data_IF_152941890682
#
_entry.id   IF_152941890682
#
_cell.length_a   1.000
_cell.length_b   1.000
_cell.length_c   1.000
_cell.angle_alpha   90.00
_cell.angle_beta   90.00
_cell.angle_gamma   90.00
#
_symmetry.space_group_name_H-M   'P 1'
#
loop_
_entity.id
_entity.type
_entity.pdbx_description
1 polymer ?
#
# COMPACT_ATOMS: atom_id res chain seq x y z
N UNK A 1 2.27 1.86 -27.85
CA UNK A 1 2.77 2.16 -25.97
C UNK A 1 1.31 0.84 -25.66
N UNK A 2 1.89 0.29 -24.46
CA UNK A 2 0.92 -0.48 -23.74
C UNK A 2 -0.38 0.40 -23.08
N UNK A 3 -1.69 -0.15 -23.20
CA UNK A 3 -2.73 1.28 -23.07
C UNK A 3 -2.97 0.56 -21.24
N UNK A 4 -2.97 1.77 -20.46
CA UNK A 4 -2.98 1.02 -18.99
C UNK A 4 -4.23 2.16 -18.76
N UNK A 5 -5.13 1.61 -17.92
CA UNK A 5 -6.00 1.51 -17.61
C UNK A 5 -6.59 1.46 -15.92
N UNK A 6 -6.40 2.44 -14.92
CA UNK A 6 -6.67 2.19 -13.78
C UNK A 6 -8.22 2.58 -13.09
N UNK A 7 -8.81 2.09 -12.05
CA UNK A 7 -9.95 2.77 -11.17
C UNK A 7 -9.69 3.18 -9.98
N UNK A 8 -9.78 4.19 -9.48
CA UNK A 8 -9.48 4.55 -8.32
C UNK A 8 -10.90 4.46 -7.37
N UNK A 9 -11.08 4.10 -6.06
CA UNK A 9 -12.55 3.93 -5.54
C UNK A 9 -12.38 5.13 -4.60
N UNK A 10 -11.35 6.26 -4.43
CA UNK A 10 -11.17 7.09 -3.56
C UNK A 10 -10.52 8.29 -4.07
N UNK A 11 -10.70 9.69 -3.66
CA UNK A 11 -10.22 10.37 -4.31
C UNK A 11 -8.73 10.96 -3.95
N UNK A 12 -7.78 10.75 -4.83
CA UNK A 12 -6.14 10.66 -5.28
C UNK A 12 -5.74 12.03 -5.09
N UNK A 13 -5.13 12.39 -3.80
CA UNK A 13 -4.60 14.35 -3.48
C UNK A 13 -3.15 14.05 -3.82
N UNK A 14 -2.62 14.91 -4.48
CA UNK A 14 -1.26 15.03 -5.35
C UNK A 14 -0.88 16.18 -4.11
N UNK A 15 0.08 16.39 -3.95
CA UNK A 15 0.85 17.31 -3.33
C UNK A 15 1.12 18.67 -3.86
N UNK A 16 0.44 18.50 -5.39
CA UNK A 16 0.58 19.97 -6.36
C UNK A 16 0.05 19.78 -7.04
N UNK A 17 -1.24 19.13 -6.98
CA UNK A 17 -1.86 18.86 -8.68
C UNK A 17 -3.65 19.42 -7.90
N UNK A 18 -4.67 19.02 -8.94
CA UNK A 18 -6.28 19.59 -8.40
C UNK A 18 -6.44 17.79 -7.77
N UNK A 19 -7.42 17.65 -6.77
CA UNK A 19 -7.93 16.41 -6.20
C UNK A 19 -8.46 15.53 -7.28
N UNK A 20 -8.13 14.26 -7.49
CA UNK A 20 -9.10 13.44 -8.82
C UNK A 20 -10.57 12.90 -7.95
N UNK A 21 -11.46 12.88 -8.52
CA UNK A 21 -12.38 12.53 -8.08
C UNK A 21 -12.13 10.25 -7.97
N UNK A 22 -12.96 9.52 -7.39
CA UNK A 22 -13.02 8.51 -7.97
C UNK A 22 -13.28 8.28 -9.36
N UNK A 23 -12.66 7.06 -9.89
CA UNK A 23 -12.95 6.81 -11.38
C UNK A 23 -11.95 6.13 -12.35
N UNK A 24 -11.79 5.99 -13.17
CA UNK A 24 -11.40 5.30 -14.80
C UNK A 24 -10.44 6.23 -15.03
N UNK A 25 -9.13 6.01 -15.04
CA UNK A 25 -8.42 6.83 -15.33
C UNK A 25 -7.10 6.02 -16.70
N UNK A 26 -6.78 6.84 -17.72
CA UNK A 26 -5.54 6.44 -18.05
C UNK A 26 -4.14 6.26 -17.39
N UNK A 27 -3.44 5.73 -17.41
CA UNK A 27 -2.28 5.89 -16.56
C UNK A 27 -1.34 5.21 -17.55
N UNK A 28 -0.30 5.82 -17.17
CA UNK A 28 1.59 4.84 -17.40
C UNK A 28 2.07 4.27 -16.38
N UNK A 29 3.28 3.40 -16.49
CA UNK A 29 4.25 3.36 -15.87
C UNK A 29 5.52 3.34 -15.78
N UNK A 30 6.68 3.39 -14.84
CA UNK A 30 7.63 3.57 -15.38
C UNK A 30 8.66 2.49 -15.64
N UNK A 31 10.03 2.88 -15.61
CA UNK A 31 11.13 1.70 -15.81
C UNK A 31 11.07 0.33 -14.35
N UNK A 32 10.41 1.39 -13.67
CA UNK A 32 10.25 0.23 -12.24
C UNK A 32 8.98 -0.08 -11.51
N UNK A 33 7.75 0.06 -12.46
CA UNK A 33 6.60 -0.58 -12.44
C UNK A 33 6.07 0.90 -11.51
N UNK A 34 6.23 1.80 -11.41
CA UNK A 34 5.36 3.06 -10.28
C UNK A 34 4.74 3.11 -11.02
N UNK A 35 2.81 3.03 -11.43
CA UNK A 35 1.87 3.92 -12.01
C UNK A 35 1.72 5.25 -11.54
N UNK A 36 1.37 5.45 -12.66
CA UNK A 36 0.98 7.55 -12.47
C UNK A 36 -0.74 7.66 -13.74
N UNK A 37 -1.49 8.23 -13.24
CA UNK A 37 -2.33 8.96 -13.77
C UNK A 37 -1.80 9.76 -14.45
N UNK A 38 -2.19 10.11 -16.00
CA UNK A 38 -1.98 10.54 -17.36
C UNK A 38 -2.99 11.82 -17.23
N UNK A 39 -2.64 13.16 -16.83
CA UNK A 39 -3.43 14.17 -16.52
C UNK A 39 -3.29 15.15 -17.72
N UNK A 40 -4.39 16.00 -18.62
CA UNK A 40 -4.03 16.86 -19.38
C UNK A 40 -2.62 18.11 -19.50
N UNK A 41 -2.25 18.23 -20.47
CA UNK A 41 -1.26 19.47 -20.91
C UNK A 41 0.41 18.55 -19.93
N UNK A 42 0.25 17.62 -20.18
CA UNK A 42 1.08 16.06 -19.99
C UNK A 42 1.75 16.02 -18.52
N UNK A 43 0.84 16.65 -17.57
CA UNK A 43 1.03 16.21 -16.58
C UNK A 43 0.80 14.76 -15.57
N UNK A 44 1.39 14.37 -15.17
CA UNK A 44 1.36 12.68 -13.99
C UNK A 44 1.04 13.19 -12.80
N UNK A 45 0.42 12.26 -12.06
CA UNK A 45 0.37 12.03 -10.89
C UNK A 45 0.04 10.49 -10.39
N UNK A 46 0.86 10.93 -9.52
CA UNK A 46 1.60 9.03 -9.20
C UNK A 46 0.63 8.98 -8.04
N UNK A 47 0.26 7.24 -8.36
CA UNK A 47 -0.79 6.71 -7.88
C UNK A 47 -0.32 5.47 -6.61
N UNK A 48 -0.76 5.54 -5.16
CA UNK A 48 -0.01 4.17 -4.68
C UNK A 48 -0.60 2.51 -4.82
N UNK A 49 0.29 1.75 -4.49
CA UNK A 49 -0.69 0.25 -3.91
C UNK A 49 -1.81 0.51 -2.95
N UNK A 50 -3.21 0.05 -3.79
CA UNK A 50 -3.84 0.19 -2.86
C UNK A 50 -4.92 1.87 -2.60
N UNK A 51 -4.39 2.36 -3.77
CA UNK A 51 -5.43 3.60 -4.00
C UNK A 51 -5.99 3.47 -5.35
N UNK A 52 -5.36 2.34 -6.20
CA UNK A 52 -6.07 1.68 -7.74
C UNK A 52 -6.08 0.58 -7.84
N UNK A 53 -6.98 0.25 -8.63
CA UNK A 53 -7.33 -1.42 -9.18
C UNK A 53 -7.32 -1.12 -11.03
N UNK A 54 -5.85 -2.25 -11.50
CA UNK A 54 -6.06 -2.40 -12.42
C UNK A 54 -7.35 -2.81 -13.38
N UNK A 55 -7.49 -1.85 -14.13
CA UNK A 55 -8.33 -2.33 -15.29
C UNK A 55 -8.20 -2.94 -16.65
N UNK A 56 -7.20 -2.58 -17.24
CA UNK A 56 -6.40 -2.79 -18.19
C UNK A 56 -4.63 -2.68 -17.93
N UNK A 57 -4.29 -3.78 -18.38
CA UNK A 57 -2.96 -3.14 -18.24
C UNK A 57 -2.05 -4.85 -18.75
N UNK A 58 -0.91 -4.13 -19.49
CA UNK A 58 0.32 -5.89 -19.43
C UNK A 58 0.59 -6.46 -18.68
N UNK A 59 0.92 -7.70 -19.02
CA UNK A 59 0.84 -8.55 -18.24
C UNK A 59 2.33 -8.49 -17.39
N UNK A 60 3.07 -8.46 -17.91
CA UNK A 60 4.98 -7.98 -17.41
C UNK A 60 4.48 -7.09 -16.41
N UNK A 61 3.72 -6.03 -16.55
CA UNK A 61 3.37 -5.31 -15.67
C UNK A 61 2.53 -5.53 -14.20
N UNK A 62 1.47 -6.40 -14.53
CA UNK A 62 0.62 -7.27 -13.41
C UNK A 62 1.72 -8.13 -12.17
N UNK A 63 2.59 -8.63 -13.28
CA UNK A 63 3.11 -9.94 -12.78
C UNK A 63 4.33 -8.91 -11.67
N UNK A 64 4.69 -8.19 -12.11
CA UNK A 64 5.90 -7.17 -11.49
C UNK A 64 4.90 -6.41 -10.47
N UNK A 65 4.01 -5.77 -10.44
CA UNK A 65 2.85 -5.48 -9.14
C UNK A 65 2.63 -6.66 -8.21
N UNK A 66 2.66 -7.90 -8.83
CA UNK A 66 1.67 -9.10 -7.92
C UNK A 66 3.37 -9.28 -7.24
N UNK A 67 4.40 -9.18 -7.60
CA UNK A 67 5.81 -9.78 -6.98
C UNK A 67 6.29 -8.17 -6.29
N UNK A 68 5.99 -6.96 -6.15
CA UNK A 68 6.46 -5.94 -5.56
C UNK A 68 5.56 -6.35 -4.14
N UNK A 69 4.08 -6.08 -4.74
CA UNK A 69 2.99 -6.36 -3.24
C UNK A 69 3.09 -7.38 -2.40
N UNK A 70 3.38 -8.57 -3.04
CA UNK A 70 3.33 -9.88 -2.33
C UNK A 70 4.98 -9.59 -1.45
N UNK A 71 5.79 -9.35 -1.93
CA UNK A 71 6.95 -8.63 -1.52
C UNK A 71 7.33 -7.58 -0.13
N UNK A 72 5.79 -6.48 -0.71
CA UNK A 72 5.98 -5.87 0.88
C UNK A 72 5.31 -6.52 1.61
N UNK A 73 4.02 -7.05 1.56
CA UNK A 73 3.44 -7.62 2.54
C UNK A 73 4.19 -8.62 3.41
N UNK A 74 5.04 -9.51 2.91
CA UNK A 74 6.17 -9.85 3.71
C UNK A 74 6.94 -9.31 4.63
N UNK A 75 7.63 -8.15 4.08
CA UNK A 75 8.33 -7.11 4.56
C UNK A 75 7.67 -6.21 6.12
N UNK A 76 6.42 -6.35 5.46
CA UNK A 76 5.77 -5.55 6.85
C UNK A 76 5.16 -6.61 8.20
N UNK A 77 4.83 -7.89 7.72
CA UNK A 77 4.47 -8.58 8.16
C UNK A 77 5.65 -8.98 9.12
N UNK A 78 7.08 -9.37 8.57
CA UNK A 78 8.26 -9.57 9.10
C UNK A 78 8.68 -8.53 10.21
N UNK A 79 8.45 -7.07 10.05
CA UNK A 79 8.64 -6.32 11.05
C UNK A 79 7.80 -5.85 11.66
N UNK A 80 6.50 -6.94 11.81
CA UNK A 80 5.80 -6.42 12.94
C UNK A 80 6.30 -7.74 13.79
N UNK A 81 6.64 -9.11 13.54
CA UNK A 81 7.00 -9.78 14.29
C UNK A 81 8.48 -9.59 15.13
N UNK A 82 9.63 -9.28 14.33
CA UNK A 82 10.50 -8.39 14.40
C UNK A 82 10.39 -7.85 15.75
N UNK A 83 9.56 -6.31 15.55
CA UNK A 83 9.28 -5.51 16.21
C UNK A 83 8.43 -5.53 17.90
N UNK A 84 7.59 -6.90 17.80
CA UNK A 84 6.93 -7.78 18.72
C UNK A 84 8.10 -8.79 19.91
N UNK A 85 9.24 -9.41 18.78
CA UNK A 85 10.17 -10.02 19.58
C UNK A 85 11.30 -8.85 20.09
N UNK A 86 11.70 -7.85 19.62
CA UNK A 86 12.83 -6.76 20.40
C UNK A 86 12.05 -6.20 21.13
N UNK A 87 10.81 -5.91 21.61
CA UNK A 87 10.48 -5.92 22.55
C UNK A 87 9.35 -6.26 23.91
N UNK A 88 9.60 -7.92 23.61
CA UNK A 88 8.91 -9.15 24.04
C UNK A 88 7.40 -8.39 24.35
N UNK A 89 7.24 -8.05 23.57
CA UNK A 89 5.93 -8.02 23.58
C UNK A 89 4.36 -9.10 22.65
N UNK A 90 3.46 -9.26 23.33
CA UNK A 90 2.53 -10.26 22.35
C UNK A 90 1.69 -9.28 21.40
N UNK A 91 0.98 -10.48 20.58
CA UNK A 91 0.09 -9.53 19.66
C UNK A 91 -1.03 -9.11 20.15
N UNK A 92 -1.38 -9.93 21.47
CA UNK A 92 -2.52 -9.33 21.98
C UNK A 92 -2.64 -7.78 22.99
N UNK A 93 -1.13 -7.61 23.25
CA UNK A 93 -0.70 -6.76 23.68
C UNK A 93 -0.27 -5.34 22.89
N UNK A 94 -0.04 -5.61 21.26
CA UNK A 94 -0.08 -4.57 20.47
C UNK A 94 -1.35 -4.07 19.89
N UNK A 95 -2.65 -5.91 20.13
CA UNK A 95 -4.14 -4.96 19.80
C UNK A 95 -4.33 -4.22 20.74
N UNK A 96 -3.93 -4.33 22.07
CA UNK A 96 -4.89 -3.07 22.76
C UNK A 96 -3.90 -2.02 23.05
N UNK A 97 -2.70 -2.04 22.51
CA UNK A 97 -2.28 -0.67 22.64
C UNK A 97 -2.78 0.40 21.04
N UNK A 98 -3.10 -0.56 20.22
CA UNK A 98 -3.36 0.14 18.49
C UNK A 98 -5.01 -0.14 18.16
N UNK A 99 -5.56 -0.73 19.54
CA UNK A 99 -7.02 -0.13 19.68
C UNK A 99 -7.21 -1.63 18.06
N UNK A 100 -6.89 -2.17 17.51
CA UNK A 100 -6.25 -3.33 16.63
C UNK A 100 -7.13 -4.23 16.65
N UNK A 101 -7.96 -5.63 16.19
CA UNK A 101 -7.74 -6.87 16.94
C UNK A 101 -6.99 -7.79 16.82
N UNK A 102 -6.75 -8.45 17.91
CA UNK A 102 -5.47 -9.90 17.54
C UNK A 102 -5.25 -10.29 16.49
N UNK A 103 -6.67 -10.97 16.27
CA UNK A 103 -6.90 -11.78 15.09
C UNK A 103 -6.58 -10.99 13.74
N UNK A 104 -6.50 -9.31 13.51
CA UNK A 104 -6.05 -8.64 12.26
C UNK A 104 -5.09 -8.57 12.48
N UNK A 105 -4.28 -7.84 13.55
CA UNK A 105 -2.61 -8.03 13.82
C UNK A 105 -1.89 -9.02 13.34
N UNK A 106 -2.67 -10.42 14.11
CA UNK A 106 -1.70 -11.59 12.99
C UNK A 106 -2.19 -12.00 11.73
N UNK A 107 -3.44 -11.30 11.11
CA UNK A 107 -3.23 -11.82 9.84
C UNK A 107 -2.05 -10.34 9.07
N UNK A 108 -1.99 -9.73 9.55
CA UNK A 108 -1.01 -8.47 9.24
C UNK A 108 0.69 -9.48 9.39
N UNK A 109 0.74 -9.80 10.60
CA UNK A 109 2.16 -10.24 10.87
C UNK A 109 2.51 -11.81 9.84
N UNK A 110 1.48 -12.38 9.61
CA UNK A 110 1.67 -13.74 8.60
C UNK A 110 1.23 -13.18 7.06
N UNK A 111 1.45 -11.96 6.75
CA UNK A 111 1.10 -11.31 5.53
C UNK A 111 0.16 -11.51 4.61
N UNK A 112 -1.26 -12.23 5.27
CA UNK A 112 -2.24 -12.55 4.36
C UNK A 112 -3.34 -11.45 4.56
N UNK A 113 -3.23 -10.31 4.78
CA UNK A 113 -3.46 -8.66 4.56
C UNK A 113 -2.56 -8.00 4.80
N UNK A 114 -2.95 -6.23 4.29
CA UNK A 114 -1.89 -5.64 4.45
C UNK A 114 -2.94 -4.49 5.50
N UNK A 115 -2.34 -4.11 6.42
CA UNK A 115 -2.41 -2.83 7.15
C UNK A 115 -2.21 -1.61 6.64
N UNK A 116 -3.56 -0.53 6.53
CA UNK A 116 -3.71 0.48 5.70
C UNK A 116 -2.88 1.37 6.48
N UNK A 117 -2.33 2.74 6.03
CA UNK A 117 -1.91 3.79 6.46
C UNK A 117 -2.16 4.42 8.02
N UNK A 118 -3.66 4.30 8.86
CA UNK A 118 -3.72 4.55 9.64
C UNK A 118 -3.96 3.56 10.66
N UNK A 119 -3.70 2.47 10.27
CA UNK A 119 -2.90 1.19 10.71
C UNK A 119 -1.72 1.04 10.97
N UNK A 120 -0.83 1.15 9.99
CA UNK A 120 0.82 1.40 9.81
C UNK A 120 1.07 2.66 10.80
N UNK A 121 0.38 3.58 11.00
CA UNK A 121 0.81 4.79 12.22
C UNK A 121 0.50 4.27 13.37
N UNK A 122 -0.46 3.73 13.67
CA UNK A 122 -0.47 3.12 15.29
C UNK A 122 0.11 2.07 15.66
N UNK A 123 -0.11 1.00 14.76
CA UNK A 123 0.92 0.08 14.61
C UNK A 123 2.69 0.64 14.78
N UNK A 124 3.30 1.22 14.17
CA UNK A 124 4.46 1.94 14.24
C UNK A 124 4.29 2.84 15.58
N UNK A 125 3.62 3.62 15.92
CA UNK A 125 3.76 4.43 17.49
C UNK A 125 3.63 3.26 18.42
N UNK A 126 2.41 2.01 18.58
CA UNK A 126 2.67 1.26 19.29
C UNK A 126 3.89 0.59 20.22
N UNK A 127 4.37 -0.09 18.36
CA UNK A 127 5.36 -0.73 18.29
C UNK A 127 7.01 -0.08 18.63
N UNK A 128 6.99 1.32 18.20
CA UNK A 128 8.35 2.16 18.06
C UNK A 128 9.23 1.66 16.86
N UNK A 129 8.75 0.94 16.18
CA UNK A 129 9.19 0.37 14.86
C UNK A 129 8.82 1.31 13.73
N UNK A 130 9.10 2.30 13.13
CA UNK A 130 8.88 2.56 11.85
C UNK A 130 9.17 1.62 10.41
N UNK A 131 6.82 1.24 10.37
CA UNK A 131 6.65 0.95 9.09
C UNK A 131 6.57 1.63 8.35
N UNK A 132 6.85 1.80 7.07
CA UNK A 132 6.49 2.46 5.67
C UNK A 132 6.36 1.65 4.71
N UNK A 133 5.38 1.96 4.00
CA UNK A 133 4.82 1.59 2.37
C UNK A 133 5.88 2.24 1.24
N UNK A 134 6.56 1.71 0.65
CA UNK A 134 7.40 1.81 -0.60
C UNK A 134 6.43 2.17 -1.63
#
# INVERSE_FOLDING_TARGET
MDEVIIKTTQTIKGLFSVALPPGEYEAGYNKNGAVFIKLPHGQTLGVKPGEFEFVKAPEHLLDRWRTSVEKEHEIIGKRILDALDTRKMTQRELANKTGITEATISRYAQSKRTPKGPEIVKISKASGVRLIFF
#
